data_IF_600489398995
#
_entry.id   IF_600489398995
#
_cell.length_a   1.000
_cell.length_b   1.000
_cell.length_c   1.000
_cell.angle_alpha   90.00
_cell.angle_beta   90.00
_cell.angle_gamma   90.00
#
_symmetry.space_group_name_H-M   'P 1'
#
loop_
_entity.id
_entity.type
_entity.pdbx_description
1 polymer ?
#
# COMPACT_ATOMS: atom_id res chain seq x y z
N UNK A 1 9.19 7.61 -8.29
CA UNK A 1 9.66 7.47 -6.96
C UNK A 1 10.95 6.82 -6.60
N UNK A 2 11.48 6.43 -7.54
CA UNK A 2 13.02 4.81 -6.84
C UNK A 2 13.79 5.87 -8.28
N UNK A 3 14.48 6.99 -7.68
CA UNK A 3 15.52 7.43 -9.11
C UNK A 3 15.37 7.70 -10.38
N UNK A 4 13.89 7.08 -11.16
CA UNK A 4 13.34 7.33 -12.15
C UNK A 4 13.60 8.85 -12.80
N UNK A 5 14.13 9.36 -13.45
CA UNK A 5 13.80 10.57 -13.90
C UNK A 5 13.08 11.17 -14.92
N UNK A 6 12.49 9.78 -15.78
CA UNK A 6 11.51 10.44 -16.58
C UNK A 6 10.34 10.26 -16.55
N UNK A 7 9.17 10.80 -16.35
CA UNK A 7 7.81 10.67 -16.11
C UNK A 7 7.41 9.30 -16.23
N UNK A 8 6.56 8.71 -14.76
CA UNK A 8 5.79 7.09 -14.49
C UNK A 8 4.69 7.39 -14.09
N UNK A 9 3.82 6.51 -14.86
CA UNK A 9 2.82 6.09 -15.03
C UNK A 9 2.18 4.62 -14.37
N UNK A 10 1.43 4.37 -13.79
CA UNK A 10 0.86 3.44 -12.67
C UNK A 10 -0.93 3.62 -13.53
N UNK A 11 -1.27 2.31 -14.23
CA UNK A 11 -2.39 1.83 -14.86
C UNK A 11 -2.79 0.29 -14.09
N UNK A 12 -4.17 0.80 -13.59
CA UNK A 12 -5.03 -0.12 -12.92
C UNK A 12 -6.34 -0.63 -13.57
N UNK A 13 -5.84 -1.78 -14.53
CA UNK A 13 -6.89 -2.39 -15.01
C UNK A 13 -7.97 -3.65 -14.69
N UNK A 14 -7.54 -4.02 -13.44
CA UNK A 14 -8.61 -5.33 -13.03
C UNK A 14 -8.40 -4.96 -11.88
N UNK A 15 -8.39 -6.66 -10.87
CA UNK A 15 -8.47 -6.23 -9.08
C UNK A 15 -6.84 -6.29 -8.60
N UNK A 16 -6.99 -4.98 -7.86
CA UNK A 16 -5.81 -4.65 -6.90
C UNK A 16 -6.09 -5.32 -5.46
N UNK A 17 -4.71 -5.57 -5.10
CA UNK A 17 -4.92 -5.95 -3.29
C UNK A 17 -3.46 -6.14 -2.61
N UNK A 18 -3.76 -6.03 -1.42
CA UNK A 18 -2.52 -5.38 -0.39
C UNK A 18 -1.53 -5.02 -1.09
N UNK A 19 0.05 -5.41 -1.48
CA UNK A 19 0.95 -4.13 -2.79
C UNK A 19 0.34 -3.45 -3.25
N UNK A 20 -0.56 -3.67 -4.20
CA UNK A 20 -1.48 -3.41 -5.40
C UNK A 20 -1.50 -1.33 -5.21
N UNK A 21 -2.01 -1.02 -3.70
CA UNK A 21 -2.31 -0.42 -3.62
C UNK A 21 -0.66 0.74 -3.49
N UNK A 22 0.09 0.39 -2.67
CA UNK A 22 1.25 1.22 -2.91
C UNK A 22 2.30 1.18 -4.29
N UNK A 23 1.88 0.01 -4.84
CA UNK A 23 2.40 0.44 -5.84
C UNK A 23 1.67 1.64 -7.12
N UNK A 24 -0.04 1.08 -7.48
CA UNK A 24 -0.33 2.15 -7.59
C UNK A 24 -0.10 3.53 -7.53
N UNK A 25 -0.01 4.10 -6.42
CA UNK A 25 0.20 5.90 -5.81
C UNK A 25 2.24 5.37 -6.17
N UNK A 26 2.77 5.03 -6.19
CA UNK A 26 4.11 5.23 -6.41
C UNK A 26 4.84 5.62 -7.92
N UNK A 27 3.75 6.10 -8.75
CA UNK A 27 4.18 6.42 -10.04
C UNK A 27 3.75 8.04 -9.85
N UNK A 28 4.45 8.89 -10.93
CA UNK A 28 3.91 10.30 -10.75
C UNK A 28 3.11 11.19 -11.23
N UNK A 29 2.60 9.52 -11.93
CA UNK A 29 0.70 9.84 -12.50
C UNK A 29 0.10 8.30 -12.23
N UNK A 30 -0.95 8.35 -11.72
CA UNK A 30 -1.83 7.06 -11.50
C UNK A 30 -3.18 6.99 -11.61
N UNK A 31 -3.91 6.15 -12.62
CA UNK A 31 -4.96 5.75 -13.12
C UNK A 31 -5.76 4.70 -12.93
N UNK A 32 -6.83 4.59 -12.92
CA UNK A 32 -7.83 3.28 -12.44
C UNK A 32 -8.74 2.88 -13.49
N UNK A 33 -9.18 2.12 -14.67
CA UNK A 33 -10.08 1.82 -15.41
C UNK A 33 -11.27 1.93 -14.43
N UNK A 34 -12.75 2.46 -14.85
CA UNK A 34 -13.96 2.06 -14.21
C UNK A 34 -14.37 0.64 -14.10
N UNK A 35 -13.47 -0.28 -14.73
CA UNK A 35 -14.26 -1.70 -14.35
C UNK A 35 -12.78 -2.56 -13.19
N UNK A 36 -12.18 -1.20 -12.66
CA UNK A 36 -11.06 -1.94 -12.31
C UNK A 36 -11.23 -1.90 -10.54
N UNK A 37 -10.59 -2.95 -9.65
CA UNK A 37 -10.89 -2.72 -7.68
C UNK A 37 -9.66 -2.82 -7.68
N UNK A 38 -9.70 -1.41 -6.02
CA UNK A 38 -8.59 -1.74 -5.31
C UNK A 38 -9.16 -2.52 -4.01
N UNK A 39 -8.10 -3.15 -3.25
CA UNK A 39 -8.96 -3.21 -2.30
C UNK A 39 -7.74 -3.57 -1.23
N UNK A 40 -8.19 -2.18 0.03
CA UNK A 40 -7.30 -2.28 0.76
C UNK A 40 -7.42 -3.02 1.91
N UNK A 41 -6.66 -3.64 2.31
CA UNK A 41 -6.48 -4.59 4.09
C UNK A 41 -5.51 -5.06 4.86
N UNK A 42 -5.32 -4.78 5.96
CA UNK A 42 -4.59 -4.78 7.16
C UNK A 42 -3.34 -5.87 6.51
N UNK A 43 -1.92 -5.69 6.89
CA UNK A 43 -1.26 -7.20 7.03
C UNK A 43 -1.82 -8.06 7.69
N UNK A 44 -1.90 -9.01 7.00
CA UNK A 44 -2.33 -10.65 8.25
C UNK A 44 -1.18 -10.94 8.50
N UNK A 45 -1.15 -11.64 9.23
CA UNK A 45 -0.85 -12.36 10.72
C UNK A 45 -1.39 -14.39 10.09
N UNK A 46 -0.75 -14.82 9.55
CA UNK A 46 -1.03 -16.52 9.71
C UNK A 46 0.10 -17.66 10.21
N UNK A 47 -0.23 -18.24 10.62
CA UNK A 47 0.90 -19.42 11.29
C UNK A 47 0.94 -18.80 13.20
N UNK A 48 1.97 -19.86 13.52
CA UNK A 48 2.17 -20.05 14.72
C UNK A 48 2.70 -18.37 15.11
N UNK A 49 3.02 -17.52 15.94
CA UNK A 49 3.80 -16.71 16.45
C UNK A 49 4.65 -17.35 17.47
N UNK A 50 6.00 -17.08 17.54
CA UNK A 50 7.13 -17.32 18.33
C UNK A 50 7.25 -15.83 18.92
N UNK A 51 7.63 -15.45 19.74
CA UNK A 51 7.72 -14.46 20.34
C UNK A 51 6.63 -13.37 20.37
N UNK A 52 5.42 -13.45 20.67
CA UNK A 52 4.19 -12.99 20.08
C UNK A 52 4.26 -11.23 20.25
N UNK A 53 4.98 -10.30 21.74
CA UNK A 53 5.12 -9.13 21.78
C UNK A 53 6.15 -8.59 19.98
N UNK A 54 7.01 -9.15 20.50
CA UNK A 54 8.13 -8.72 19.20
C UNK A 54 7.74 -8.82 18.00
N UNK A 55 6.83 -9.92 17.76
CA UNK A 55 6.22 -10.41 15.98
C UNK A 55 5.08 -9.20 16.05
N UNK A 56 4.04 -9.16 16.83
CA UNK A 56 3.05 -8.26 16.51
C UNK A 56 4.03 -6.51 16.71
N UNK A 57 4.86 -6.37 16.91
CA UNK A 57 5.13 -4.62 17.04
C UNK A 57 6.10 -4.76 15.72
N UNK A 58 6.61 -5.94 15.18
CA UNK A 58 6.92 -6.23 13.74
C UNK A 58 5.79 -5.57 12.84
N UNK A 59 4.95 -6.45 12.80
CA UNK A 59 3.77 -6.05 12.31
C UNK A 59 2.98 -4.67 12.35
N UNK A 60 2.89 -4.09 13.18
CA UNK A 60 2.49 -2.85 13.46
C UNK A 60 3.47 -1.89 12.58
N UNK A 61 4.62 -1.81 12.72
CA UNK A 61 6.14 -1.82 12.06
C UNK A 61 5.46 -1.52 10.55
N UNK A 62 5.25 -2.42 10.17
CA UNK A 62 5.25 -2.97 8.82
C UNK A 62 3.79 -2.38 8.17
N UNK A 63 2.71 -2.26 8.87
CA UNK A 63 1.37 -1.79 8.59
C UNK A 63 1.87 -0.01 8.50
N UNK A 64 2.27 0.73 9.65
CA UNK A 64 2.65 1.94 9.70
C UNK A 64 3.63 2.44 8.47
N UNK A 65 4.92 1.58 8.14
CA UNK A 65 5.30 1.78 6.56
C UNK A 65 4.30 2.12 5.61
N UNK A 66 3.79 1.27 5.69
CA UNK A 66 2.54 0.65 4.33
C UNK A 66 1.90 2.00 4.16
N UNK A 67 0.90 2.14 5.61
CA UNK A 67 0.04 3.53 5.55
C UNK A 67 0.97 4.98 4.87
N UNK A 68 2.44 5.11 5.80
CA UNK A 68 2.81 6.05 5.75
C UNK A 68 3.33 6.30 3.95
N UNK A 69 3.52 5.47 3.20
CA UNK A 69 4.29 5.08 2.26
C UNK A 69 2.76 6.02 1.20
N UNK A 70 1.34 5.47 1.41
CA UNK A 70 0.63 5.51 0.81
C UNK A 70 0.21 6.98 0.69
N UNK A 71 -0.18 7.06 2.19
CA UNK A 71 -0.56 8.56 2.28
C UNK A 71 0.47 9.29 1.80
N UNK A 72 1.89 9.72 1.68
CA UNK A 72 3.02 10.53 1.06
C UNK A 72 2.74 10.60 -0.22
N UNK A 73 2.37 9.26 -0.93
CA UNK A 73 2.34 9.47 -2.55
C UNK A 73 0.86 9.34 -2.75
N UNK A 74 -0.11 9.46 -1.99
CA UNK A 74 -1.68 10.20 -2.52
C UNK A 74 -1.94 11.26 -1.67
N UNK A 75 -3.35 11.50 -1.96
CA UNK A 75 -3.96 12.66 -1.28
C UNK A 75 -4.89 12.19 -0.35
N UNK A 76 -4.68 10.88 0.06
CA UNK A 76 -5.38 10.35 1.38
C UNK A 76 -4.80 10.82 2.57
N UNK A 77 -5.80 11.21 3.89
CA UNK A 77 -5.55 10.86 4.91
C UNK A 77 -5.03 9.76 5.71
N UNK A 78 -3.86 9.42 6.43
CA UNK A 78 -3.62 7.97 7.23
C UNK A 78 -5.34 7.83 7.96
N UNK A 79 -6.20 8.76 8.60
CA UNK A 79 -7.17 8.16 9.29
C UNK A 79 -8.37 7.83 8.26
N UNK A 80 -8.22 8.05 7.31
CA UNK A 80 -9.63 7.86 6.26
C UNK A 80 -8.58 6.33 5.40
N UNK A 81 -7.35 6.53 5.44
CA UNK A 81 -7.10 4.61 5.10
C UNK A 81 -7.31 3.73 6.71
N UNK A 82 -7.56 4.21 7.26
CA UNK A 82 -7.62 3.10 8.25
C UNK A 82 -8.61 2.55 8.62
#
# INVERSE_FOLDING_TARGET
VAGMKKPTVSIVLGGGHSIGAPLAVAAKHSFIVPSATMTVHPVRMNGMMLGVPQTLDYFQRMQQRITRFITQHSHISAERLR
#
